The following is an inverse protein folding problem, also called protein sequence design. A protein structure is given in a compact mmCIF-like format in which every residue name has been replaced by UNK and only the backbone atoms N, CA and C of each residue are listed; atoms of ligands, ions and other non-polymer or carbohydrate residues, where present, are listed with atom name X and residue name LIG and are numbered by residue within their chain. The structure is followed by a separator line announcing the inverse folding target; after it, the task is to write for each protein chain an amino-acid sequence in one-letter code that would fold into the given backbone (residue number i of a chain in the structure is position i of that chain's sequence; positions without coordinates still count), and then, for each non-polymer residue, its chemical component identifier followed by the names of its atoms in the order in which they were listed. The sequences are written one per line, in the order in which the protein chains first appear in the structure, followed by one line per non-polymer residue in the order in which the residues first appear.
data_IF_308340834162
#
_entry.id   IF_308340834162
#
_cell.length_a   1.000
_cell.length_b   1.000
_cell.length_c   1.000
_cell.angle_alpha   90.00
_cell.angle_beta   90.00
_cell.angle_gamma   90.00
#
_symmetry.space_group_name_H-M   'P 1'
#
loop_
_entity.id
_entity.type
_entity.pdbx_description
1 polymer ?
#
# COMPACT_ATOMS: atom_id res chain seq x y z
N UNK A 1 -7.97 -1.44 12.45
CA UNK A 1 -8.29 0.00 13.68
C UNK A 1 -8.03 1.33 12.98
N UNK A 2 -8.56 1.91 12.20
CA UNK A 2 -8.59 2.67 11.18
C UNK A 2 -9.82 3.96 12.46
N UNK A 3 -9.36 4.49 13.14
CA UNK A 3 -10.14 4.88 14.03
C UNK A 3 -10.71 6.64 14.19
N UNK A 4 -10.26 7.27 13.11
CA UNK A 4 -9.95 8.96 13.87
C UNK A 4 -8.90 9.66 12.73
N UNK A 5 -9.79 10.91 12.47
CA UNK A 5 -8.76 11.58 11.57
C UNK A 5 -7.27 11.75 12.68
N UNK A 6 -7.59 11.99 13.59
CA UNK A 6 -6.01 12.12 14.03
C UNK A 6 -5.24 10.46 14.10
N UNK A 7 -5.71 9.44 14.01
CA UNK A 7 -4.99 8.40 13.60
C UNK A 7 -4.11 8.84 12.27
N UNK A 8 -4.91 8.76 11.07
CA UNK A 8 -4.43 8.94 9.77
C UNK A 8 -3.73 9.96 9.76
N UNK A 9 -3.77 11.43 10.49
CA UNK A 9 -2.66 12.38 10.45
C UNK A 9 -1.17 12.09 10.81
N UNK A 10 -1.83 11.32 12.41
CA UNK A 10 -0.46 10.83 12.74
C UNK A 10 0.33 9.89 12.27
N UNK A 11 -0.19 8.95 11.79
CA UNK A 11 0.43 7.83 10.69
C UNK A 11 0.58 8.47 9.81
N UNK A 12 0.64 10.13 8.56
CA UNK A 12 0.92 10.33 8.09
C UNK A 12 2.34 10.92 8.23
N UNK A 13 2.04 11.72 9.37
CA UNK A 13 3.19 12.64 9.98
C UNK A 13 4.61 11.27 9.93
N UNK A 14 4.29 10.25 10.57
CA UNK A 14 5.31 9.32 11.36
C UNK A 14 6.16 8.77 9.78
N UNK A 15 4.84 8.24 8.83
CA UNK A 15 5.76 7.70 8.06
C UNK A 15 6.28 8.78 6.71
N UNK A 16 5.75 9.97 6.81
CA UNK A 16 6.69 11.06 6.16
C UNK A 16 8.11 11.03 6.79
N UNK A 17 8.52 10.93 8.20
CA UNK A 17 9.84 10.37 8.73
C UNK A 17 10.39 9.68 8.44
N UNK A 18 9.77 8.28 8.40
CA UNK A 18 10.30 6.91 7.45
C UNK A 18 10.78 7.27 6.03
N UNK A 19 9.86 7.86 5.41
CA UNK A 19 10.05 8.01 4.04
C UNK A 19 11.01 8.76 3.81
N UNK A 20 11.07 10.35 4.57
CA UNK A 20 12.80 10.64 4.26
C UNK A 20 13.72 9.83 4.70
N UNK A 21 13.81 9.37 5.86
CA UNK A 21 14.71 8.38 6.10
C UNK A 21 15.22 7.28 5.29
N UNK A 22 14.52 6.38 4.72
CA UNK A 22 14.25 5.96 3.12
C UNK A 22 14.81 6.30 2.23
N UNK A 23 14.55 7.00 2.17
CA UNK A 23 15.29 8.05 0.60
C UNK A 23 16.93 8.83 1.01
N UNK A 24 16.78 9.21 2.18
CA UNK A 24 18.28 9.32 2.24
C UNK A 24 19.49 8.17 2.40
N UNK A 25 18.50 7.07 2.81
CA UNK A 25 19.30 5.96 2.96
C UNK A 25 19.62 5.35 1.51
N UNK A 26 19.07 5.73 0.20
CA UNK A 26 19.19 5.20 -0.55
C UNK A 26 19.61 5.69 -2.01
N UNK A 27 20.34 4.80 -2.57
CA UNK A 27 22.06 5.85 -3.43
C UNK A 27 21.63 5.39 -4.91
N UNK A 28 20.64 3.90 -5.43
CA UNK A 28 20.41 3.79 -6.80
C UNK A 28 18.86 4.06 -6.84
N UNK A 29 18.41 4.29 -8.24
CA UNK A 29 17.08 4.62 -8.62
C UNK A 29 16.29 3.68 -8.40
N UNK A 30 16.91 2.46 -8.47
CA UNK A 30 15.99 1.52 -7.55
C UNK A 30 15.54 1.59 -5.73
N UNK A 31 16.34 1.69 -5.22
CA UNK A 31 16.36 2.06 -3.86
C UNK A 31 15.65 3.07 -3.83
N UNK A 32 15.59 4.39 -4.82
CA UNK A 32 14.56 5.59 -4.15
C UNK A 32 13.63 4.98 -4.58
N UNK A 33 13.12 4.44 -5.21
CA UNK A 33 11.79 4.10 -6.10
C UNK A 33 10.55 2.96 -4.77
N UNK A 34 12.14 2.31 -4.39
CA UNK A 34 10.99 1.42 -3.11
C UNK A 34 11.42 1.97 -1.76
N UNK A 35 12.24 3.50 -1.78
CA UNK A 35 11.95 4.18 -0.24
C UNK A 35 10.34 5.18 -0.44
N UNK A 36 10.11 5.31 -1.83
CA UNK A 36 8.53 6.04 -1.88
C UNK A 36 7.43 5.29 -1.13
N UNK A 37 7.67 4.01 -0.97
CA UNK A 37 6.39 3.35 -0.24
C UNK A 37 5.95 3.81 0.97
N UNK A 38 6.68 4.28 2.16
CA UNK A 38 6.12 5.18 3.35
C UNK A 38 6.04 6.26 2.77
N UNK A 39 6.28 7.07 1.74
CA UNK A 39 5.61 8.45 1.61
C UNK A 39 4.50 8.14 0.85
N UNK A 40 4.26 6.96 -0.07
CA UNK A 40 2.92 7.03 -0.43
C UNK A 40 1.61 6.96 0.20
N UNK A 41 2.31 5.94 1.42
CA UNK A 41 1.21 5.59 2.19
C UNK A 41 0.91 6.88 3.40
N UNK A 42 2.29 7.92 3.15
CA UNK A 42 1.89 9.09 4.28
C UNK A 42 1.09 9.57 3.55
N UNK A 43 0.77 9.90 2.20
CA UNK A 43 -0.16 10.69 1.29
C UNK A 43 -1.49 10.25 1.68
N UNK A 44 -1.58 8.80 1.28
CA UNK A 44 -3.06 8.00 1.54
C UNK A 44 -3.60 7.98 2.82
N UNK A 45 -2.78 8.39 3.82
CA UNK A 45 -2.96 8.17 5.49
C UNK A 45 -3.51 9.80 5.02
N UNK A 46 -2.59 11.11 5.33
CA UNK A 46 -3.18 12.09 5.08
C UNK A 46 -4.37 12.46 3.85
N UNK A 47 -4.57 11.95 3.14
CA UNK A 47 -6.28 11.68 2.57
C UNK A 47 -7.25 10.92 3.11
N UNK A 48 -6.99 9.79 4.19
CA UNK A 48 -8.02 9.45 4.46
C UNK A 48 -8.41 10.21 6.45
N UNK A 49 -7.14 11.37 6.56
CA UNK A 49 -7.53 11.70 7.78
C UNK A 49 -8.44 13.14 6.52
N UNK A 50 -8.67 13.50 4.98
CA UNK A 50 -9.06 14.74 5.03
C UNK A 50 -10.64 13.86 5.15
N UNK A 51 -11.00 12.68 4.83
CA UNK A 51 -12.13 11.82 4.73
C UNK A 51 -13.08 11.82 5.84
N UNK A 52 -12.31 11.21 6.75
CA UNK A 52 -12.85 11.61 8.30
C UNK A 52 -13.33 13.18 8.99
N UNK A 53 -12.42 14.61 8.02
CA UNK A 53 -12.70 15.94 8.50
C UNK A 53 -13.56 15.84 7.79
N UNK A 54 -14.20 15.70 6.49
CA UNK A 54 -15.05 16.18 5.36
C UNK A 54 -16.46 15.70 6.15
N UNK A 55 -16.83 14.87 7.32
CA UNK A 55 -17.66 14.83 7.87
C UNK A 55 -18.51 16.29 9.14
N UNK A 56 -17.79 16.28 9.74
CA UNK A 56 -17.98 17.18 10.72
C UNK A 56 -17.73 18.50 10.16
N UNK A 57 -16.86 18.54 8.90
CA UNK A 57 -17.18 20.05 8.06
C UNK A 57 -18.70 20.46 7.14
N UNK A 58 -19.22 18.77 7.31
CA UNK A 58 -20.35 18.99 6.15
C UNK A 58 -20.06 19.13 4.60
N UNK A 59 -18.68 18.74 4.25
CA UNK A 59 -17.62 19.20 2.91
C UNK A 59 -17.93 17.72 2.03
N UNK A 60 -19.58 18.49 1.42
CA UNK A 60 -19.45 16.46 0.70
C UNK A 60 -18.97 17.02 -0.80
N UNK A 61 -18.00 17.88 -1.37
CA UNK A 61 -16.64 17.82 -2.38
C UNK A 61 -16.11 17.10 -2.11
N UNK A 62 -15.44 17.71 -0.97
CA UNK A 62 -14.27 17.42 -0.50
C UNK A 62 -13.83 15.77 -0.12
N UNK A 63 -15.14 15.13 0.56
CA UNK A 63 -15.48 14.35 1.07
C UNK A 63 -15.16 13.34 -0.50
N UNK A 64 -16.21 13.87 -1.85
CA UNK A 64 -16.26 12.82 -2.79
C UNK A 64 -14.43 12.82 -3.37
N UNK A 65 -14.21 13.92 -3.29
CA UNK A 65 -12.36 14.02 -3.84
C UNK A 65 -11.47 12.86 -3.19
N UNK A 66 -11.27 13.09 -1.63
CA UNK A 66 -10.93 12.30 -0.57
C UNK A 66 -10.79 10.77 -1.18
N UNK A 67 -12.23 10.51 -0.93
CA UNK A 67 -12.89 9.43 -1.27
C UNK A 67 -12.11 8.89 -2.71
N UNK A 68 -12.09 9.04 -3.84
CA UNK A 68 -11.44 9.06 -4.73
C UNK A 68 -9.33 8.69 -4.60
N UNK A 69 -9.21 9.93 -4.78
CA UNK A 69 -7.60 9.94 -3.66
C UNK A 69 -7.57 8.92 -3.34
N UNK A 70 -8.18 8.23 -2.35
CA UNK A 70 -7.63 7.46 -1.18
C UNK A 70 -7.83 5.91 -2.25
N UNK A 71 -8.97 6.17 -2.72
CA UNK A 71 -9.31 5.20 -3.61
C UNK A 71 -8.04 4.63 -5.01
N UNK A 72 -7.64 5.34 -5.30
CA UNK A 72 -6.72 5.57 -6.25
C UNK A 72 -5.40 4.90 -6.06
N UNK A 73 -4.75 5.10 -4.77
CA UNK A 73 -3.95 4.69 -4.05
C UNK A 73 -4.10 2.93 -3.71
N UNK A 74 -5.11 2.98 -2.78
CA UNK A 74 -5.89 1.46 -2.28
C UNK A 74 -5.85 0.44 -3.51
N UNK A 75 -6.17 1.15 -4.89
CA UNK A 75 -6.76 0.18 -6.12
C UNK A 75 -6.14 0.15 -7.17
N UNK A 76 -5.38 1.27 -7.43
CA UNK A 76 -4.54 1.42 -8.96
C UNK A 76 -2.93 1.42 -8.25
N UNK A 77 -2.35 2.18 -6.93
CA UNK A 77 -1.31 2.42 -7.31
C UNK A 77 -0.60 1.00 -7.06
N UNK A 78 -1.12 0.37 -5.67
CA UNK A 78 -0.33 -0.83 -4.54
C UNK A 78 0.22 -1.82 -5.52
N UNK A 79 -1.01 -2.05 -6.69
CA UNK A 79 -0.97 -3.66 -7.14
C UNK A 79 -0.01 -3.35 -8.04
N UNK A 80 -0.04 -1.82 -8.94
CA UNK A 80 1.17 -1.73 -10.40
C UNK A 80 2.40 -1.41 -9.47
N UNK A 81 2.67 -0.38 -8.56
CA UNK A 81 3.84 -0.05 -7.70
C UNK A 81 4.92 -0.88 -7.23
N UNK A 82 4.33 -2.09 -6.29
CA UNK A 82 4.73 -3.07 -5.68
C UNK A 82 5.37 -3.98 -6.66
N UNK A 83 5.06 -4.71 -7.09
CA UNK A 83 6.11 -5.69 -7.92
C UNK A 83 7.28 -4.91 -8.74
N UNK A 84 7.13 -3.55 -9.30
CA UNK A 84 8.24 -2.86 -10.09
C UNK A 84 8.78 -2.25 -8.92
N UNK A 85 8.85 -2.02 -7.57
CA UNK A 85 9.49 -1.34 -6.66
C UNK A 85 10.73 -2.52 -6.25
N UNK A 86 9.62 -3.74 -5.71
CA UNK A 86 10.86 -4.99 -5.92
C UNK A 86 11.71 -5.47 -6.49
N UNK A 87 11.34 -5.22 -7.74
CA UNK A 87 12.08 -5.86 -9.27
C UNK A 87 13.02 -5.10 -9.49
N UNK A 88 12.75 -3.45 -9.60
CA UNK A 88 14.02 -2.78 -9.29
C UNK A 88 14.88 -3.21 -7.84
N UNK A 89 14.78 -3.83 -7.28
CA UNK A 89 15.67 -4.29 -5.93
C UNK A 89 16.48 -5.56 -6.34
N UNK A 90 15.76 -6.37 -7.47
CA UNK A 90 16.14 -8.15 -7.23
C UNK A 90 17.19 -8.40 -8.35
N UNK A 91 18.10 -8.84 -7.35
CA UNK A 91 19.15 -9.65 -8.62
C UNK A 91 19.02 -10.92 -9.18
N UNK A 92 18.33 -11.82 -8.56
CA UNK A 92 18.12 -13.42 -8.90
C UNK A 92 17.64 -12.54 -10.57
N UNK A 93 17.69 -13.56 -11.92
CA UNK A 93 16.76 -13.20 -12.95
C UNK A 93 15.63 -13.50 -12.99
N UNK A 94 15.43 -15.18 -12.91
CA UNK A 94 14.20 -16.02 -12.99
C UNK A 94 12.88 -14.34 -11.60
N UNK A 95 13.55 -14.53 -10.61
CA UNK A 95 12.83 -13.99 -9.78
C UNK A 95 12.33 -12.27 -10.43
N UNK A 96 13.16 -11.74 -10.94
CA UNK A 96 12.69 -10.45 -11.92
C UNK A 96 11.83 -11.11 -13.11
N UNK A 97 11.56 -11.88 -13.07
CA UNK A 97 10.74 -12.21 -14.43
C UNK A 97 9.16 -12.59 -13.72
N UNK A 98 9.35 -13.53 -12.22
CA UNK A 98 8.06 -13.16 -12.03
C UNK A 98 7.52 -12.07 -11.66
N UNK A 99 8.39 -11.05 -11.18
CA UNK A 99 7.73 -9.94 -10.17
C UNK A 99 7.41 -9.24 -11.57
N UNK A 100 7.97 -9.42 -12.73
CA UNK A 100 7.33 -8.52 -13.92
C UNK A 100 6.11 -9.06 -14.07
N UNK A 101 6.06 -10.29 -14.17
CA UNK A 101 4.55 -11.05 -14.80
C UNK A 101 3.53 -9.90 -13.55
N UNK A 102 3.71 -10.23 -12.16
CA UNK A 102 2.81 -9.90 -11.21
C UNK A 102 2.95 -8.33 -11.29
N UNK A 103 3.54 -7.57 -11.75
CA UNK A 103 3.57 -5.90 -12.03
C UNK A 103 2.59 -6.40 -13.42
N UNK A 104 2.81 -7.25 -14.10
CA UNK A 104 1.54 -6.91 -15.45
C UNK A 104 0.49 -7.18 -14.89
N UNK A 105 0.02 -8.39 -14.16
CA UNK A 105 -1.28 -8.84 -13.88
C UNK A 105 -1.65 -7.89 -12.80
N UNK A 106 -0.82 -7.02 -11.99
CA UNK A 106 -1.48 -5.74 -10.81
C UNK A 106 -1.96 -4.90 -11.60
N UNK A 107 -1.26 -4.41 -12.97
CA UNK A 107 -1.82 -3.71 -13.63
C UNK A 107 -3.02 -3.76 -14.25
N UNK A 108 -3.28 -5.19 -14.78
CA UNK A 108 -4.66 -5.49 -15.73
C UNK A 108 -5.71 -5.59 -14.43
N UNK A 109 -5.31 -5.86 -12.60
CA UNK A 109 -6.38 -5.96 -11.64
C UNK A 109 -6.66 -3.89 -11.72
N UNK A 110 -5.75 -3.11 -11.85
CA UNK A 110 -5.75 -1.86 -11.55
C UNK A 110 -6.79 -1.29 -12.61
N UNK A 111 -5.94 -1.64 -13.72
CA UNK A 111 -7.54 -1.54 -15.23
C UNK A 111 -8.96 -1.59 -14.81
N UNK A 112 -8.87 -2.89 -14.73
CA UNK A 112 -10.35 -3.46 -13.80
C UNK A 112 -10.93 -2.18 -13.12
N UNK A 113 -9.80 -2.35 -11.70
CA UNK A 113 -10.69 -1.52 -11.13
C UNK A 113 -10.80 0.30 -11.02
N UNK A 114 -9.68 0.91 -11.97
CA UNK A 114 -10.16 1.86 -12.82
C UNK A 114 -11.96 1.95 -13.31
N UNK A 115 -11.73 1.11 -14.27
CA UNK A 115 -13.13 0.81 -14.78
C UNK A 115 -14.30 0.91 -13.78
N UNK A 116 -14.30 0.04 -12.54
CA UNK A 116 -14.75 -0.30 -11.89
C UNK A 116 -15.47 1.27 -11.29
N UNK A 117 -14.51 2.26 -10.49
CA UNK A 117 -14.08 3.31 -9.88
C UNK A 117 -15.17 4.52 -11.12
N UNK A 118 -15.12 4.44 -12.51
CA UNK A 118 -15.66 4.99 -13.09
C UNK A 118 -17.20 4.95 -13.46
N UNK A 119 -17.29 3.72 -13.53
CA UNK A 119 -18.74 3.29 -13.77
C UNK A 119 -19.78 2.90 -12.25
N UNK A 120 -18.75 3.38 -11.70
CA UNK A 120 -19.79 3.44 -10.11
C UNK A 120 -18.86 3.90 -8.50
N UNK A 121 -18.87 5.38 -9.39
CA UNK A 121 -17.74 6.04 -8.01
C UNK A 121 -17.65 5.61 -6.64
N UNK A 122 -16.50 5.19 -5.98
CA UNK A 122 -16.43 4.49 -4.26
C UNK A 122 -16.82 5.48 -3.31
N UNK A 123 -17.90 5.09 -2.63
CA UNK A 123 -18.72 5.78 -1.40
C UNK A 123 -17.58 4.99 -0.27
N UNK A 124 -17.68 6.46 0.44
CA UNK A 124 -17.51 5.99 2.06
C UNK A 124 -18.39 6.19 2.34
N UNK A 125 -18.22 5.75 3.75
CA UNK A 125 -19.63 5.83 4.70
C UNK A 125 -18.75 5.04 6.36
N UNK A 126 -18.68 6.14 7.63
CA UNK A 126 -17.95 5.59 8.51
C UNK A 126 -19.12 5.00 9.49
N UNK A 127 -19.17 3.76 10.09
CA UNK A 127 -19.86 2.84 10.74
C UNK A 127 -18.63 1.96 11.71
N UNK A 128 -19.22 2.16 12.70
CA UNK A 128 -18.45 1.22 13.88
C UNK A 128 -16.85 1.67 14.11
N UNK A 129 -16.94 3.16 13.95
CA UNK A 129 -15.63 3.96 14.07
C UNK A 129 -15.00 3.68 13.27
N UNK A 130 -15.11 3.10 11.53
CA UNK A 130 -14.18 2.79 10.79
C UNK A 130 -14.88 3.43 9.83
N UNK A 131 -14.09 3.23 8.08
CA UNK A 131 -14.20 3.81 7.38
C UNK A 131 -15.06 2.94 6.44
N UNK A 132 -15.87 2.72 5.80
CA UNK A 132 -16.23 1.65 5.13
C UNK A 132 -16.14 2.15 3.50
N UNK A 133 -15.15 1.71 2.39
CA UNK A 133 -15.35 2.00 1.41
C UNK A 133 -15.82 1.00 0.61
N UNK A 134 -17.03 1.54 -0.45
CA UNK A 134 -17.90 0.25 -1.07
C UNK A 134 -17.28 0.25 -2.25
N UNK A 135 -16.72 -0.96 -2.53
CA UNK A 135 -16.32 -1.41 -3.96
C UNK A 135 -16.42 -3.05 -4.05
N UNK A 136 -17.77 -2.87 -5.08
CA UNK A 136 -18.05 -4.26 -5.24
C UNK A 136 -17.07 -5.23 -5.99
N UNK A 137 -16.17 -4.29 -6.99
CA UNK A 137 -15.79 -4.82 -7.89
C UNK A 137 -14.08 -5.36 -7.15
N UNK A 138 -13.72 -4.86 -6.62
CA UNK A 138 -12.69 -5.04 -5.68
C UNK A 138 -12.70 -6.42 -4.67
N UNK A 139 -14.19 -6.77 -4.24
CA UNK A 139 -14.08 -8.14 -4.13
C UNK A 139 -14.33 -8.92 -4.96
N UNK A 140 -14.69 -9.30 -6.24
CA UNK A 140 -14.49 -10.06 -6.83
C UNK A 140 -13.44 -11.60 -7.22
N UNK A 141 -13.43 -12.12 -6.88
CA UNK A 141 -12.42 -13.24 -6.21
C UNK A 141 -11.42 -13.12 -7.52
N UNK A 142 -11.38 -12.76 -8.46
CA UNK A 142 -10.06 -12.96 -9.65
C UNK A 142 -9.51 -11.61 -9.55
N UNK A 143 -9.88 -9.79 -8.98
CA UNK A 143 -9.55 -9.13 -8.69
C UNK A 143 -9.22 -9.21 -7.50
N UNK A 144 -9.21 -9.46 -6.48
CA UNK A 144 -9.09 -9.52 -5.36
C UNK A 144 -7.42 -11.04 -5.35
N UNK A 145 -7.59 -11.67 -6.00
CA UNK A 145 -5.97 -12.86 -6.03
C UNK A 145 -5.30 -11.85 -6.87
N UNK A 146 -5.43 -11.44 -8.04
CA UNK A 146 -4.72 -10.76 -8.77
C UNK A 146 -4.00 -9.51 -7.76
N UNK A 147 -4.79 -8.81 -7.35
CA UNK A 147 -4.24 -7.51 -6.05
C UNK A 147 -3.73 -8.14 -5.14
N UNK A 148 -4.02 -8.98 -4.37
CA UNK A 148 -3.15 -9.27 -3.10
C UNK A 148 -2.00 -10.17 -3.63
N UNK A 149 -1.79 -11.29 -4.76
CA UNK A 149 -0.72 -11.16 -5.50
C UNK A 149 0.54 -10.32 -5.92
N UNK A 150 0.23 -9.20 -6.50
CA UNK A 150 0.68 -8.12 -6.92
C UNK A 150 1.21 -7.89 -5.83
N UNK A 151 0.48 -7.22 -4.64
CA UNK A 151 1.15 -6.53 -3.57
C UNK A 151 1.87 -6.98 -2.05
N UNK A 152 1.52 -8.50 -2.12
CA UNK A 152 2.22 -9.63 -0.94
C UNK A 152 3.14 -10.68 -1.92
N UNK A 153 2.82 -10.86 -2.72
CA UNK A 153 3.30 -12.02 -3.40
C UNK A 153 4.63 -11.38 -3.56
N UNK A 154 4.41 -10.32 -4.25
CA UNK A 154 5.53 -9.73 -4.83
C UNK A 154 6.55 -9.20 -4.26
N UNK A 155 6.47 -8.67 -2.89
CA UNK A 155 7.31 -8.56 -1.76
C UNK A 155 7.84 -9.90 -1.35
N UNK A 156 6.77 -11.16 -1.22
CA UNK A 156 7.58 -11.99 -0.86
C UNK A 156 8.85 -12.95 -1.46
N UNK A 157 8.95 -13.16 -2.52
CA UNK A 157 9.29 -13.39 -3.91
C UNK A 157 10.81 -12.68 -4.15
N UNK A 158 11.24 -11.54 -3.14
CA UNK A 158 12.45 -10.81 -3.04
C UNK A 158 13.29 -11.96 -2.53
N UNK A 159 14.62 -11.70 -3.01
CA UNK A 159 15.59 -12.14 -2.65
C UNK A 159 16.48 -11.90 -0.90
N UNK A 160 15.59 -10.82 -0.75
CA UNK A 160 16.09 -10.11 0.49
C UNK A 160 15.17 -10.68 1.32
N UNK A 161 15.65 -11.07 3.31
CA UNK A 161 15.04 -11.30 3.83
C UNK A 161 13.58 -10.34 4.44
N UNK A 162 14.65 -9.11 4.60
CA UNK A 162 13.49 -8.03 5.34
C UNK A 162 12.40 -8.04 4.50
N UNK A 163 12.76 -8.01 3.17
CA UNK A 163 11.46 -7.51 2.30
C UNK A 163 10.74 -8.40 1.74
N UNK A 164 11.25 -9.91 1.69
CA UNK A 164 10.33 -11.10 2.03
C UNK A 164 9.26 -10.98 3.07
N UNK A 165 9.90 -11.03 4.52
CA UNK A 165 9.34 -10.63 5.50
C UNK A 165 8.41 -9.92 5.56
N UNK A 166 8.50 -8.12 4.89
CA UNK A 166 7.32 -7.76 4.59
C UNK A 166 6.11 -8.28 4.18
N UNK A 167 6.47 -8.70 2.60
CA UNK A 167 5.21 -9.79 2.41
C UNK A 167 4.66 -10.42 2.84
N UNK A 168 5.61 -11.64 3.91
CA UNK A 168 4.50 -12.71 4.38
C UNK A 168 3.87 -11.97 5.82
N UNK A 169 4.28 -10.91 6.12
CA UNK A 169 3.35 -10.05 7.43
C UNK A 169 2.32 -8.92 6.61
N UNK A 170 2.63 -8.77 5.69
CA UNK A 170 1.28 -7.66 4.60
C UNK A 170 0.00 -8.89 4.15
N UNK A 171 0.72 -10.14 3.99
CA UNK A 171 -0.29 -11.42 3.82
C UNK A 171 -0.85 -11.83 4.70
N UNK A 172 -0.21 -12.19 5.77
CA UNK A 172 -0.64 -12.15 7.27
C UNK A 172 -2.02 -11.25 8.03
N UNK A 173 -1.41 -9.68 7.93
CA UNK A 173 -2.58 -8.83 7.92
C UNK A 173 -3.57 -9.04 7.26
N UNK A 174 -3.31 -8.96 6.15
CA UNK A 174 -4.54 -9.14 5.16
C UNK A 174 -5.25 -10.18 5.69
N UNK A 175 -5.03 -11.70 5.86
CA UNK A 175 -5.59 -12.25 6.13
C UNK A 175 -6.23 -12.23 7.52
N UNK A 176 -5.52 -11.62 8.21
CA UNK A 176 -6.42 -11.69 9.84
C UNK A 176 -7.26 -9.94 9.42
N UNK A 177 -7.22 -8.91 8.60
CA UNK A 177 -8.16 -7.83 7.94
C UNK A 177 -9.60 -8.57 8.00
N UNK A 178 -9.12 -9.72 6.88
CA UNK A 178 -10.09 -10.15 6.03
C UNK A 178 -11.52 -11.19 6.85
N UNK A 179 -10.44 -11.41 7.84
CA UNK A 179 -11.66 -12.11 9.18
C UNK A 179 -11.79 -11.69 10.32
N UNK A 180 -11.90 -10.47 10.43
CA UNK A 180 -12.39 -9.75 11.43
C UNK A 180 -12.87 -8.46 11.09
N UNK A 181 -12.37 -8.12 9.85
CA UNK A 181 -12.60 -6.70 9.72
C UNK A 181 -13.06 -6.45 8.53
N UNK A 182 -13.95 -7.79 7.74
CA UNK A 182 -13.89 -7.76 6.08
C UNK A 182 -14.74 -6.46 5.63
N UNK A 183 -16.02 -6.05 6.40
CA UNK A 183 -16.52 -4.51 5.86
C UNK A 183 -15.79 -3.64 5.96
N UNK A 184 -14.24 -3.42 6.86
CA UNK A 184 -13.49 -2.50 6.77
C UNK A 184 -12.33 -2.44 5.69
N UNK A 185 -12.52 -3.57 5.11
CA UNK A 185 -10.84 -4.40 4.84
C UNK A 185 -10.10 -3.44 3.96
N UNK A 186 -10.29 -3.10 3.45
CA UNK A 186 -9.93 -1.71 2.25
C UNK A 186 -8.82 -0.95 3.19
N UNK A 187 -9.94 -0.19 4.26
CA UNK A 187 -8.97 0.74 5.32
C UNK A 187 -8.31 0.55 6.26
N UNK A 188 -8.78 -0.85 6.96
CA UNK A 188 -8.02 -1.54 7.69
C UNK A 188 -6.64 -2.46 7.68
N UNK A 189 -6.81 -2.77 6.34
CA UNK A 189 -5.13 -3.58 5.73
C UNK A 189 -4.43 -2.59 5.42
N UNK A 190 -5.07 -1.09 4.62
CA UNK A 190 -3.99 -0.54 4.06
C UNK A 190 -2.99 0.27 5.43
N UNK A 191 -3.99 0.75 6.32
CA UNK A 191 -2.96 1.01 7.59
C UNK A 191 -2.25 -0.09 8.32
N UNK A 192 -2.36 -1.20 8.32
CA UNK A 192 -1.69 -2.18 8.97
C UNK A 192 -0.15 -2.02 7.82
N UNK A 193 -0.54 -2.30 6.46
CA UNK A 193 0.29 -2.42 5.28
C UNK A 193 1.17 -0.68 5.38
N UNK A 194 0.52 0.38 5.79
CA UNK A 194 1.49 1.77 6.08
C UNK A 194 2.33 1.06 7.61
N UNK A 195 2.12 1.08 8.22
CA UNK A 195 2.84 0.51 9.79
C UNK A 195 3.92 -0.63 9.53
N UNK A 196 3.72 -1.77 8.71
CA UNK A 196 4.65 -2.49 8.17
C UNK A 196 5.68 -1.76 6.92
N UNK A 197 5.77 -0.61 6.22
CA UNK A 197 6.11 -0.04 5.41
C UNK A 197 7.28 0.79 6.53
N UNK A 198 7.27 0.59 7.27
CA UNK A 198 8.70 0.55 8.36
C UNK A 198 10.04 -0.17 7.78
N UNK A 199 9.76 -1.29 7.59
CA UNK A 199 10.11 -2.33 6.80
C UNK A 199 11.62 -1.83 5.53
N UNK A 200 10.68 -1.03 5.20
CA UNK A 200 11.33 -0.67 3.79
C UNK A 200 12.68 -0.03 4.26
N UNK A 201 12.74 0.98 5.39
CA UNK A 201 13.76 1.49 6.06
C UNK A 201 15.00 0.55 6.44
N UNK A 202 14.27 -0.49 6.95
CA UNK A 202 15.11 -1.33 7.85
C UNK A 202 15.81 -2.17 6.69
N UNK A 203 15.04 -2.34 5.40
CA UNK A 203 15.99 -3.06 4.15
C UNK A 203 16.61 -2.50 3.78
N UNK A 204 16.74 -1.32 3.57
CA UNK A 204 17.59 -0.38 2.48
C UNK A 204 18.65 0.22 3.64
N UNK A 205 18.54 0.05 5.01
CA UNK A 205 19.76 0.25 6.07
C UNK A 205 20.68 -1.09 6.17
N UNK A 206 19.96 -2.37 5.82
CA UNK A 206 20.33 -3.34 6.13
C UNK A 206 21.56 -3.63 4.64
N UNK A 207 20.82 -3.39 3.52
CA UNK A 207 21.39 -3.31 2.38
C UNK A 207 23.47 -2.93 2.74
N UNK A 208 22.84 -1.56 3.05
CA UNK A 208 24.16 -0.80 3.27
C UNK A 208 25.15 -1.71 4.21
N UNK A 209 24.48 -1.62 5.29
CA UNK A 209 25.38 -2.65 6.60
C UNK A 209 26.30 -4.00 5.44
N UNK A 210 25.58 -4.16 4.74
CA UNK A 210 25.99 -5.48 4.57
C UNK A 210 27.07 -5.03 3.08
N UNK A 211 26.95 -3.81 2.34
CA UNK A 211 28.06 -3.71 1.82
C UNK A 211 29.13 -2.96 2.68
N UNK A 212 28.95 -2.28 3.17
CA UNK A 212 30.65 -1.83 3.72
C UNK A 212 31.10 -3.28 4.73
N UNK A 213 30.89 -3.91 5.09
CA UNK A 213 31.13 -5.34 5.09
C UNK A 213 32.42 -6.25 4.11
N UNK A 214 31.61 -5.68 2.57
CA UNK A 214 32.16 -6.73 2.08
C UNK A 214 33.18 -5.83 1.14
N UNK A 215 33.24 -5.06 1.43
CA UNK A 215 34.93 -3.60 1.22
C UNK A 215 35.61 -3.82 1.75
#
# INVERSE_FOLDING_TARGET
MCFSATASFTASVALTGIGVLALRAAHTPGERMFALIPLLFAAQQATEGLVWMSYPWDAPTLRAWATQVYSVFSHLVWPVFTPWAVRALEPVPWRRHVLALLGVAGFLSALFLLFGMVATPIEVVPTGGHLAYRSPHFFLPISLTLYLAATTVGLGMSSQPVIRWFGVLALASAGFTYLVYARWFISVWCFYAALLSVMVYIALTSRRTAARHAT
#
